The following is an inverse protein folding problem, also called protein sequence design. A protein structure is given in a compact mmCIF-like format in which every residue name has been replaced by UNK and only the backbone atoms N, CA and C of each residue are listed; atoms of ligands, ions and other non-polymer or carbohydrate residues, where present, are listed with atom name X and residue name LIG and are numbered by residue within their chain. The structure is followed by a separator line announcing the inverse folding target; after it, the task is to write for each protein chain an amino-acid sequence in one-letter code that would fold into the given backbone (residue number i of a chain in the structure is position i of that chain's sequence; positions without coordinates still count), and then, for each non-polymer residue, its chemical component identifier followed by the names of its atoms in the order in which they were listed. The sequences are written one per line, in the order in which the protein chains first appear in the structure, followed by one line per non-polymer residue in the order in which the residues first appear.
data_IF_800359609485
#
_entry.id   IF_800359609485
#
_cell.length_a   1.000
_cell.length_b   1.000
_cell.length_c   1.000
_cell.angle_alpha   90.00
_cell.angle_beta   90.00
_cell.angle_gamma   90.00
#
_symmetry.space_group_name_H-M   'P 1'
#
loop_
_entity.id
_entity.type
_entity.pdbx_description
1 polymer ?
#
# COMPACT_ATOMS: atom_id res chain seq x y z
N UNK A 1 -17.91 -2.19 -25.73
CA UNK A 1 -18.16 -1.11 -26.49
C UNK A 1 -19.45 -0.58 -25.54
N UNK A 2 -19.65 0.83 -26.02
CA UNK A 2 -20.48 1.69 -24.99
C UNK A 2 -22.14 1.26 -25.36
N UNK A 3 -22.99 1.17 -24.64
CA UNK A 3 -24.70 1.05 -24.78
C UNK A 3 -25.04 2.52 -25.29
N UNK A 4 -25.99 2.62 -25.69
CA UNK A 4 -26.62 3.61 -26.15
C UNK A 4 -26.87 4.52 -24.97
N UNK A 5 -27.34 4.21 -23.80
CA UNK A 5 -28.10 5.20 -22.39
C UNK A 5 -26.21 5.52 -21.86
N UNK A 6 -25.72 4.79 -21.86
CA UNK A 6 -23.67 5.09 -21.40
C UNK A 6 -23.46 6.36 -22.47
N UNK A 7 -23.77 6.08 -23.65
CA UNK A 7 -23.50 7.59 -24.65
C UNK A 7 -24.54 8.75 -24.69
N UNK A 8 -25.30 8.36 -23.95
CA UNK A 8 -26.66 9.56 -23.72
C UNK A 8 -26.17 10.57 -22.42
N UNK A 9 -25.73 9.89 -21.27
CA UNK A 9 -25.27 10.19 -20.24
C UNK A 9 -24.02 10.49 -20.41
N UNK A 10 -22.91 10.02 -20.78
CA UNK A 10 -21.86 10.70 -21.14
C UNK A 10 -21.93 11.68 -21.52
N UNK A 11 -22.83 12.13 -22.96
CA UNK A 11 -22.87 13.51 -23.91
C UNK A 11 -23.04 14.54 -22.52
N UNK A 12 -23.90 14.09 -21.93
CA UNK A 12 -24.76 14.98 -20.93
C UNK A 12 -23.74 15.32 -19.92
N UNK A 13 -22.98 14.42 -19.22
CA UNK A 13 -21.59 14.88 -18.58
C UNK A 13 -21.08 15.58 -18.94
N UNK A 14 -20.54 15.71 -20.78
CA UNK A 14 -18.96 16.46 -21.04
C UNK A 14 -20.17 17.74 -21.80
N UNK A 15 -21.38 17.90 -22.19
CA UNK A 15 -22.19 19.31 -22.63
C UNK A 15 -21.92 19.97 -21.30
N UNK A 16 -22.45 19.69 -20.02
CA UNK A 16 -22.55 20.01 -18.60
C UNK A 16 -21.38 20.58 -17.92
N UNK A 17 -20.28 20.50 -18.74
CA UNK A 17 -19.07 20.81 -17.91
C UNK A 17 -18.17 19.94 -17.18
N UNK A 18 -18.60 18.69 -16.99
CA UNK A 18 -18.60 17.92 -15.43
C UNK A 18 -16.91 17.35 -16.02
N UNK A 19 -16.23 17.12 -17.32
CA UNK A 19 -14.73 16.85 -17.53
C UNK A 19 -14.03 17.98 -16.83
N UNK A 20 -13.60 17.60 -15.64
CA UNK A 20 -12.55 18.59 -14.86
C UNK A 20 -10.99 19.06 -16.08
N UNK A 21 -10.61 17.83 -16.45
CA UNK A 21 -9.61 18.06 -16.73
C UNK A 21 -9.65 16.71 -18.18
N UNK A 22 -9.15 16.62 -19.06
CA UNK A 22 -8.70 15.34 -20.17
C UNK A 22 -7.30 16.23 -20.60
N UNK A 23 -6.34 14.70 -20.22
CA UNK A 23 -4.74 14.91 -20.96
C UNK A 23 -4.56 13.68 -21.40
N UNK A 24 -4.18 13.95 -22.54
CA UNK A 24 -3.94 13.13 -23.91
C UNK A 24 -2.51 12.26 -23.30
N UNK A 25 -1.78 11.53 -22.74
CA UNK A 25 -0.90 10.74 -22.77
C UNK A 25 -0.31 9.46 -23.53
N UNK A 26 0.47 9.56 -24.45
CA UNK A 26 0.44 8.47 -25.29
C UNK A 26 -0.46 8.26 -26.20
N UNK A 27 -0.78 7.10 -26.07
CA UNK A 27 -2.60 6.07 -26.60
C UNK A 27 -3.71 6.11 -25.77
N UNK A 28 -3.28 7.20 -24.56
CA UNK A 28 -4.19 7.26 -23.24
C UNK A 28 -5.09 8.19 -23.20
N UNK A 29 -6.13 8.24 -22.69
CA UNK A 29 -6.50 9.52 -21.89
C UNK A 29 -6.42 9.51 -20.65
N UNK A 30 -6.01 10.76 -19.53
CA UNK A 30 -6.45 10.39 -18.25
C UNK A 30 -7.57 11.72 -18.32
N UNK A 31 -8.06 11.43 -16.94
CA UNK A 31 -9.04 12.73 -16.62
C UNK A 31 -9.67 12.89 -15.27
N UNK A 32 -10.24 13.43 -14.53
CA UNK A 32 -10.91 13.71 -13.42
C UNK A 32 -12.76 14.14 -14.07
N UNK A 33 -13.57 13.29 -13.94
CA UNK A 33 -15.14 13.53 -14.05
C UNK A 33 -15.74 13.66 -13.22
N UNK A 34 -16.78 14.32 -12.48
CA UNK A 34 -17.26 15.09 -11.68
C UNK A 34 -18.62 14.14 -11.67
N UNK A 35 -19.08 13.28 -10.57
CA UNK A 35 -20.22 12.93 -10.40
C UNK A 35 -20.81 12.84 -8.75
N UNK A 36 -21.09 12.13 -8.32
CA UNK A 36 -21.68 12.29 -6.78
C UNK A 36 -19.86 12.81 -6.38
N UNK A 37 -18.91 11.95 -6.45
CA UNK A 37 -17.48 12.78 -6.41
C UNK A 37 -16.90 12.74 -7.57
N UNK A 38 -15.41 13.27 -7.65
CA UNK A 38 -14.57 13.16 -8.50
C UNK A 38 -14.22 11.64 -8.73
N UNK A 39 -14.77 11.49 -10.03
CA UNK A 39 -13.65 10.21 -10.34
C UNK A 39 -12.55 10.03 -11.21
N UNK A 40 -11.43 9.24 -11.07
CA UNK A 40 -10.50 9.46 -11.80
C UNK A 40 -10.65 8.12 -13.19
N UNK A 41 -10.21 8.96 -14.36
CA UNK A 41 -10.67 7.74 -15.21
C UNK A 41 -9.65 7.98 -16.29
N UNK A 42 -9.36 6.42 -16.91
CA UNK A 42 -8.37 5.99 -18.38
C UNK A 42 -9.47 5.84 -19.29
N UNK A 43 -8.88 6.14 -20.38
CA UNK A 43 -9.54 5.88 -21.49
C UNK A 43 -8.22 5.57 -22.81
N UNK A 44 -8.06 4.19 -23.06
CA UNK A 44 -7.18 3.69 -24.04
C UNK A 44 -7.71 3.85 -25.48
N UNK A 45 -7.11 4.74 -25.98
CA UNK A 45 -6.92 5.34 -27.49
C UNK A 45 -7.39 4.55 -29.10
N UNK A 46 -6.61 3.22 -28.77
CA UNK A 46 -6.79 2.25 -29.36
C UNK A 46 -8.21 1.33 -29.85
N UNK A 47 -8.96 1.17 -28.90
CA UNK A 47 -10.02 0.35 -28.61
C UNK A 47 -11.03 1.23 -27.95
N UNK A 48 -10.83 2.65 -27.62
CA UNK A 48 -11.92 3.10 -26.37
C UNK A 48 -12.46 2.60 -24.99
N UNK A 49 -11.71 1.66 -24.83
CA UNK A 49 -12.27 0.72 -23.50
C UNK A 49 -11.65 1.94 -22.20
N UNK A 50 -12.77 1.78 -21.23
CA UNK A 50 -12.47 2.79 -20.71
C UNK A 50 -12.53 2.26 -19.02
N UNK A 51 -11.34 2.56 -18.15
CA UNK A 51 -11.01 2.52 -16.85
C UNK A 51 -12.17 3.88 -15.77
N UNK A 52 -12.54 3.28 -14.47
CA UNK A 52 -13.12 4.46 -13.76
C UNK A 52 -13.53 4.38 -12.68
N UNK A 53 -12.89 4.90 -11.78
CA UNK A 53 -13.01 4.77 -10.03
C UNK A 53 -14.26 4.78 -9.70
N UNK A 54 -15.28 4.76 -10.26
CA UNK A 54 -16.66 4.89 -10.26
C UNK A 54 -17.55 3.66 -9.74
N UNK A 55 -18.46 3.39 -9.04
CA UNK A 55 -18.99 1.85 -8.97
C UNK A 55 -19.30 1.02 -10.08
N UNK A 56 -19.63 1.61 -11.50
CA UNK A 56 -19.45 1.01 -12.26
C UNK A 56 -18.25 0.86 -13.38
N UNK A 57 -16.94 0.93 -13.09
CA UNK A 57 -15.84 0.60 -12.81
C UNK A 57 -15.76 0.62 -14.72
N UNK A 58 -16.19 -0.23 -15.48
CA UNK A 58 -15.49 -0.31 -16.63
C UNK A 58 -16.78 0.24 -17.97
N UNK A 59 -16.20 1.12 -19.19
CA UNK A 59 -17.25 1.89 -19.90
C UNK A 59 -18.21 2.35 -19.46
N UNK A 60 -18.21 3.06 -18.42
CA UNK A 60 -18.82 3.85 -17.66
C UNK A 60 -18.97 5.41 -18.35
N UNK A 61 -20.08 5.95 -17.89
CA UNK A 61 -20.63 7.39 -18.77
C UNK A 61 -19.58 8.20 -18.60
N UNK A 62 -18.39 8.14 -17.49
CA UNK A 62 -17.55 8.96 -17.37
C UNK A 62 -16.41 8.88 -18.29
N UNK A 63 -16.15 7.93 -18.71
CA UNK A 63 -14.64 7.27 -19.58
C UNK A 63 -15.83 7.68 -21.06
N UNK A 64 -16.76 7.80 -21.37
CA UNK A 64 -17.62 8.30 -22.67
C UNK A 64 -17.77 9.70 -22.91
N UNK A 65 -17.66 10.61 -21.43
CA UNK A 65 -17.52 11.83 -21.51
C UNK A 65 -16.32 12.56 -22.05
N UNK A 66 -15.02 11.45 -21.04
CA UNK A 66 -14.05 11.85 -21.18
C UNK A 66 -13.66 11.25 -23.13
N UNK A 67 -14.00 10.81 -23.82
CA UNK A 67 -13.80 10.48 -25.29
C UNK A 67 -14.45 11.53 -25.63
N UNK A 68 -15.38 12.14 -25.61
CA UNK A 68 -15.90 13.00 -25.83
C UNK A 68 -15.25 14.50 -26.17
N UNK A 69 -14.74 14.86 -24.67
CA UNK A 69 -14.14 15.82 -24.24
C UNK A 69 -12.27 15.79 -25.40
N UNK A 70 -12.39 14.47 -25.78
CA UNK A 70 -10.92 14.32 -26.32
C UNK A 70 -11.42 14.85 -28.07
N UNK A 71 -12.28 13.40 -28.31
CA UNK A 71 -13.11 14.15 -29.72
C UNK A 71 -13.08 15.61 -30.33
N UNK A 72 -13.42 16.40 -29.12
CA UNK A 72 -14.15 17.61 -29.52
C UNK A 72 -12.84 18.74 -29.22
N UNK A 73 -11.96 18.09 -29.32
CA UNK A 73 -10.02 18.50 -29.08
C UNK A 73 -10.33 19.59 -27.61
N UNK A 74 -11.12 18.92 -26.75
CA UNK A 74 -11.27 19.58 -25.07
C UNK A 74 -10.51 18.75 -24.54
N UNK A 75 -8.76 19.05 -24.56
CA UNK A 75 -7.85 18.10 -24.21
C UNK A 75 -6.46 19.11 -24.09
N UNK A 76 -5.45 18.24 -23.16
CA UNK A 76 -4.13 19.15 -22.76
C UNK A 76 -3.55 17.76 -23.30
N UNK A 77 -1.82 18.42 -23.94
CA UNK A 77 -1.42 17.50 -24.64
C UNK A 77 -0.37 17.09 -23.49
N UNK A 78 -0.48 15.89 -22.59
CA UNK A 78 0.31 15.67 -21.83
C UNK A 78 1.86 15.17 -22.32
N UNK A 79 2.10 14.90 -23.55
CA UNK A 79 3.24 15.06 -24.37
C UNK A 79 3.75 16.70 -23.99
N UNK A 80 3.31 17.62 -24.05
CA UNK A 80 3.65 18.59 -24.05
C UNK A 80 4.80 19.20 -22.71
N UNK A 81 4.02 18.89 -21.88
CA UNK A 81 3.87 18.76 -20.25
C UNK A 81 5.19 18.41 -19.95
N UNK A 82 5.72 17.12 -20.36
CA UNK A 82 7.39 16.37 -20.06
C UNK A 82 8.05 16.89 -21.04
N UNK A 83 7.88 17.31 -22.15
CA UNK A 83 8.44 17.75 -23.06
C UNK A 83 9.35 19.15 -22.22
N UNK A 84 8.38 20.18 -21.80
CA UNK A 84 9.00 21.44 -20.51
C UNK A 84 9.09 21.05 -19.86
N UNK A 85 9.11 20.13 -19.09
CA UNK A 85 10.24 19.24 -17.95
C UNK A 85 11.08 18.99 -18.32
N UNK A 86 11.80 18.54 -19.80
CA UNK A 86 13.07 17.82 -19.86
C UNK A 86 14.04 19.43 -20.22
N UNK A 87 13.08 20.50 -20.25
CA UNK A 87 13.92 21.57 -20.95
C UNK A 87 14.44 22.21 -19.64
N UNK A 88 13.94 21.96 -18.76
CA UNK A 88 14.20 22.36 -17.09
C UNK A 88 15.39 22.02 -16.50
N UNK A 89 16.46 22.95 -15.55
CA UNK A 89 17.39 22.23 -15.09
C UNK A 89 16.64 21.55 -14.16
N UNK A 90 18.13 20.71 -13.41
CA UNK A 90 17.67 19.95 -12.53
C UNK A 90 17.22 20.11 -10.89
N UNK A 91 17.64 21.61 -10.33
CA UNK A 91 17.05 22.14 -9.75
C UNK A 91 15.97 22.78 -9.77
N UNK A 92 15.40 23.51 -10.63
CA UNK A 92 13.82 23.22 -11.09
C UNK A 92 12.81 22.23 -11.04
N UNK A 93 13.55 21.16 -11.24
CA UNK A 93 12.29 20.24 -11.56
C UNK A 93 12.70 19.51 -9.82
N UNK A 94 13.63 19.33 -9.50
CA UNK A 94 13.37 19.31 -7.68
C UNK A 94 12.71 20.08 -7.13
N UNK A 95 12.64 21.15 -7.40
CA UNK A 95 11.93 22.32 -6.77
C UNK A 95 10.38 21.73 -7.04
N UNK A 96 10.30 21.66 -8.28
CA UNK A 96 8.53 21.57 -8.73
C UNK A 96 8.21 20.27 -8.08
N UNK A 97 8.97 19.13 -7.89
CA UNK A 97 8.83 17.70 -7.05
C UNK A 97 8.48 17.88 -6.08
N UNK A 98 9.63 18.56 -4.95
CA UNK A 98 9.40 19.36 -3.79
C UNK A 98 7.90 19.73 -3.72
N UNK A 99 7.66 20.63 -4.16
CA UNK A 99 5.96 21.68 -4.50
C UNK A 99 4.81 20.44 -4.75
N UNK A 100 4.72 19.44 -4.92
CA UNK A 100 4.06 18.84 -5.24
C UNK A 100 4.05 17.61 -3.94
N UNK A 101 5.60 16.68 -3.60
CA UNK A 101 5.17 15.88 -2.66
C UNK A 101 4.67 16.66 -1.19
N UNK A 102 5.25 17.93 -0.88
CA UNK A 102 4.42 18.53 0.37
C UNK A 102 3.21 19.02 0.09
N UNK A 103 2.51 19.42 -1.02
CA UNK A 103 0.86 20.05 -1.39
C UNK A 103 0.02 18.97 -1.18
N UNK A 104 1.01 17.78 -2.36
CA UNK A 104 -0.39 16.29 -2.19
C UNK A 104 0.10 15.42 -0.76
N UNK A 105 0.63 15.59 -0.19
CA UNK A 105 1.14 14.70 0.99
C UNK A 105 1.93 13.29 0.47
N UNK A 106 2.53 13.32 -0.53
CA UNK A 106 2.90 12.09 -1.40
C UNK A 106 4.39 11.19 -0.85
N UNK A 107 4.81 11.61 0.77
CA UNK A 107 5.83 11.27 0.95
C UNK A 107 6.21 9.46 1.02
N UNK A 108 4.80 8.54 0.66
CA UNK A 108 5.18 7.67 0.65
C UNK A 108 5.50 6.82 -0.60
N UNK A 109 5.54 7.55 -1.27
CA UNK A 109 5.99 7.74 -2.87
C UNK A 109 8.06 7.27 -2.47
N UNK A 110 8.83 7.86 -1.53
CA UNK A 110 10.02 8.32 -1.41
C UNK A 110 10.05 7.72 -0.20
N UNK A 111 9.60 7.13 0.42
CA UNK A 111 9.30 6.27 1.99
C UNK A 111 9.43 4.62 1.12
N UNK A 112 10.29 4.08 1.33
CA UNK A 112 10.32 2.78 1.13
C UNK A 112 9.58 1.81 1.83
N UNK A 113 9.29 0.48 1.99
CA UNK A 113 7.90 -0.24 2.21
C UNK A 113 8.32 -0.03 3.57
N UNK A 114 7.49 0.20 4.65
CA UNK A 114 7.64 0.30 6.12
C UNK A 114 8.24 -0.89 6.15
N UNK A 115 9.48 -1.59 6.98
CA UNK A 115 9.70 -2.42 7.41
C UNK A 115 8.87 -3.19 8.93
N UNK A 116 8.80 -4.13 8.25
CA UNK A 116 7.73 -5.30 9.23
C UNK A 116 8.07 -5.13 10.59
N UNK A 117 9.27 -4.94 10.75
CA UNK A 117 9.91 -4.59 12.16
C UNK A 117 9.49 -2.86 12.90
N UNK A 118 10.17 -2.40 11.75
CA UNK A 118 9.53 -0.85 12.50
C UNK A 118 7.66 -0.41 11.99
N UNK A 119 7.08 -1.05 11.74
CA UNK A 119 5.74 -1.58 12.15
C UNK A 119 5.20 -2.29 13.20
N UNK A 120 6.11 -3.35 13.74
CA UNK A 120 5.97 -3.66 14.88
C UNK A 120 6.27 -3.19 16.06
N UNK A 121 7.53 -2.06 15.80
CA UNK A 121 7.57 -1.57 16.90
C UNK A 121 6.53 -0.39 17.42
N UNK A 122 6.01 0.15 16.41
CA UNK A 122 5.37 1.23 16.57
C UNK A 122 3.76 0.73 17.04
N UNK A 123 3.56 -0.68 16.93
CA UNK A 123 2.22 -0.84 17.30
C UNK A 123 3.08 -1.21 19.09
N UNK A 124 4.07 -1.95 19.31
CA UNK A 124 4.13 -2.61 20.75
C UNK A 124 4.54 -0.90 21.28
N UNK A 125 4.19 -0.07 20.97
CA UNK A 125 5.00 1.37 21.56
C UNK A 125 3.23 2.00 22.17
N UNK A 126 2.62 1.28 21.45
CA UNK A 126 0.55 1.37 21.80
C UNK A 126 0.05 1.17 22.72
N UNK A 127 0.78 -0.07 22.67
CA UNK A 127 -0.03 -1.27 24.04
C UNK A 127 -0.02 -0.76 25.57
N UNK A 128 0.90 0.42 26.09
CA UNK A 128 0.79 0.64 27.00
C UNK A 128 0.07 1.80 27.03
N UNK A 129 -0.49 2.08 25.96
CA UNK A 129 -1.41 3.68 26.16
C UNK A 129 -2.72 2.80 26.08
N UNK A 130 -3.34 2.03 25.72
CA UNK A 130 -4.13 1.33 25.76
C UNK A 130 -4.31 -0.33 25.45
N UNK A 131 -4.96 -0.90 26.11
CA UNK A 131 -4.48 -2.87 26.63
C UNK A 131 -5.13 -3.20 24.98
N UNK A 132 -6.44 -2.73 24.74
CA UNK A 132 -6.61 -3.22 23.39
C UNK A 132 -5.68 -3.21 22.28
N UNK A 133 -5.01 -2.78 22.26
CA UNK A 133 -3.99 -2.41 21.10
C UNK A 133 -3.26 -3.84 21.13
N UNK A 134 -3.16 -4.69 22.01
CA UNK A 134 -2.58 -5.90 21.83
C UNK A 134 -3.23 -7.00 20.85
N UNK A 135 -4.59 -6.62 21.14
CA UNK A 135 -5.04 -7.98 19.90
C UNK A 135 -4.83 -7.41 18.45
N UNK A 136 -4.65 -5.75 18.56
CA UNK A 136 -4.39 -5.55 17.03
C UNK A 136 -2.53 -5.73 16.64
N UNK A 137 -1.97 -5.72 17.69
CA UNK A 137 -0.78 -6.68 17.69
C UNK A 137 -1.17 -8.08 17.03
N UNK A 138 -1.24 -8.74 17.78
CA UNK A 138 -1.84 -10.18 17.48
C UNK A 138 -2.09 -10.80 15.78
N UNK A 139 -3.04 -9.31 15.62
CA UNK A 139 -3.61 -9.36 14.49
C UNK A 139 -2.65 -9.48 13.67
N UNK A 140 -1.80 -8.20 13.28
CA UNK A 140 -0.34 -8.14 12.97
C UNK A 140 0.02 -9.30 12.76
N UNK A 141 0.55 -9.92 13.66
CA UNK A 141 1.88 -10.74 13.72
C UNK A 141 0.87 -11.93 12.82
N UNK A 142 -0.33 -12.53 13.16
CA UNK A 142 -0.70 -13.55 12.32
C UNK A 142 -0.71 -13.17 10.57
N UNK A 143 -1.53 -11.72 10.30
CA UNK A 143 -2.08 -11.64 9.08
C UNK A 143 -0.62 -10.96 8.03
N UNK A 144 -0.06 -10.51 8.45
CA UNK A 144 1.05 -9.93 8.25
C UNK A 144 2.55 -10.56 8.58
N UNK A 145 2.83 -10.13 9.28
CA UNK A 145 4.45 -10.62 9.89
C UNK A 145 5.03 -11.79 9.87
N UNK A 146 4.47 -12.77 10.33
CA UNK A 146 4.69 -14.02 10.32
C UNK A 146 4.94 -14.88 8.62
N UNK A 147 4.09 -13.86 7.84
CA UNK A 147 3.88 -14.81 6.59
C UNK A 147 4.72 -13.78 5.62
N UNK A 148 5.93 -12.77 6.15
CA UNK A 148 6.59 -11.62 5.37
C UNK A 148 7.97 -12.14 6.20
N UNK A 149 8.04 -11.89 7.24
CA UNK A 149 9.18 -11.39 8.00
C UNK A 149 10.14 -12.50 7.15
N UNK A 150 11.16 -12.23 7.17
CA UNK A 150 12.85 -13.12 7.19
C UNK A 150 12.99 -13.41 8.64
N UNK A 151 13.75 -14.67 8.89
CA UNK A 151 14.28 -15.45 9.92
C UNK A 151 14.97 -14.27 11.00
N UNK A 152 15.47 -13.38 10.19
CA UNK A 152 16.33 -12.45 11.14
C UNK A 152 15.08 -11.86 11.69
N UNK A 153 13.95 -11.24 11.03
CA UNK A 153 13.03 -10.64 11.62
C UNK A 153 12.59 -11.15 12.46
N UNK A 154 11.90 -12.06 12.47
CA UNK A 154 11.16 -12.98 14.01
C UNK A 154 12.18 -12.82 14.95
N UNK A 155 13.60 -13.27 14.85
CA UNK A 155 14.12 -13.26 15.88
C UNK A 155 14.43 -12.07 16.62
N UNK A 156 14.27 -10.57 15.92
CA UNK A 156 14.51 -9.12 16.25
C UNK A 156 13.32 -8.83 16.96
N UNK A 157 12.10 -9.29 16.26
CA UNK A 157 10.76 -9.13 16.78
C UNK A 157 10.60 -9.85 18.47
N UNK A 158 11.07 -10.92 18.57
CA UNK A 158 11.10 -11.83 19.76
C UNK A 158 12.05 -10.36 20.96
N UNK A 159 13.36 -10.45 20.34
CA UNK A 159 14.16 -8.85 21.22
C UNK A 159 13.66 -7.85 21.52
N UNK A 160 12.70 -7.37 20.54
CA UNK A 160 11.79 -6.26 20.76
C UNK A 160 10.72 -6.57 21.74
N UNK A 161 10.31 -7.46 21.50
CA UNK A 161 8.94 -7.62 22.95
C UNK A 161 9.38 -7.86 24.01
N UNK A 162 10.53 -8.69 24.23
CA UNK A 162 10.94 -8.66 25.39
C UNK A 162 11.50 -7.52 26.17
N UNK A 163 12.18 -6.61 25.25
CA UNK A 163 12.57 -5.44 25.55
C UNK A 163 11.30 -4.39 26.27
N UNK A 164 10.39 -4.56 25.42
CA UNK A 164 9.39 -3.87 25.47
C UNK A 164 8.37 -4.10 26.68
N UNK A 165 8.89 -5.47 27.27
CA UNK A 165 7.85 -6.18 28.49
C UNK A 165 6.32 -6.47 28.36
N UNK A 166 6.47 -7.28 27.01
CA UNK A 166 5.31 -7.96 26.37
C UNK A 166 4.79 -8.92 27.42
N UNK A 167 4.05 -8.98 28.04
CA UNK A 167 3.46 -10.08 29.09
C UNK A 167 2.72 -11.14 28.50
N UNK A 168 1.69 -10.80 27.14
CA UNK A 168 0.48 -11.44 26.50
C UNK A 168 1.81 -12.66 25.85
N UNK A 169 1.63 -13.69 26.57
CA UNK A 169 2.34 -15.08 25.85
C UNK A 169 1.89 -15.73 24.29
N UNK A 170 0.83 -15.14 24.10
CA UNK A 170 0.20 -15.40 22.62
C UNK A 170 1.05 -14.97 21.79
N UNK A 171 1.77 -13.50 22.20
CA UNK A 171 2.63 -13.11 21.10
C UNK A 171 4.19 -14.22 20.84
N UNK A 172 4.32 -14.41 21.83
CA UNK A 172 5.60 -15.17 21.67
C UNK A 172 5.63 -16.43 21.11
N UNK A 173 4.54 -17.18 21.26
CA UNK A 173 4.05 -18.42 21.01
C UNK A 173 3.91 -18.20 18.98
N UNK A 174 3.09 -16.93 18.56
CA UNK A 174 2.76 -17.00 17.11
C UNK A 174 4.51 -16.78 16.75
N UNK A 175 5.37 -16.19 17.47
CA UNK A 175 6.84 -16.56 16.39
C UNK A 175 7.61 -17.18 16.96
N UNK A 176 7.26 -17.83 17.64
CA UNK A 176 8.43 -19.23 17.98
C UNK A 176 7.48 -20.27 17.25
N UNK A 177 6.50 -20.51 17.28
CA UNK A 177 5.62 -21.87 16.57
C UNK A 177 6.18 -21.07 15.07
N UNK A 178 6.25 -20.50 14.31
CA UNK A 178 6.81 -19.94 13.32
C UNK A 178 8.18 -20.59 12.80
N UNK A 179 8.65 -19.78 13.99
CA UNK A 179 10.25 -20.00 13.60
C UNK A 179 10.77 -21.55 13.77
N UNK A 180 9.87 -22.45 14.48
CA UNK A 180 9.81 -23.69 14.29
C UNK A 180 9.62 -24.79 13.18
N UNK A 181 8.29 -23.83 12.84
CA UNK A 181 7.39 -24.43 11.76
C UNK A 181 8.43 -24.33 10.14
N UNK A 182 9.55 -23.43 10.49
CA UNK A 182 10.32 -23.18 9.02
C UNK A 182 11.88 -23.72 9.23
N UNK A 183 11.85 -24.40 9.99
CA UNK A 183 12.76 -25.38 10.28
C UNK A 183 14.36 -25.27 9.93
N UNK A 184 14.64 -23.87 10.30
CA UNK A 184 16.23 -23.38 10.01
C UNK A 184 16.70 -23.39 11.23
N UNK A 185 18.18 -24.51 11.34
CA UNK A 185 18.59 -24.32 12.68
C UNK A 185 19.48 -23.45 13.13
N UNK A 186 20.22 -22.46 12.17
CA UNK A 186 20.91 -21.37 12.22
C UNK A 186 20.12 -20.25 13.27
N UNK A 187 18.72 -20.34 12.96
CA UNK A 187 17.48 -19.37 14.06
C UNK A 187 17.13 -20.07 15.01
N UNK A 188 17.03 -21.58 14.96
CA UNK A 188 16.65 -22.43 16.04
C UNK A 188 17.66 -22.17 17.47
N UNK A 189 19.41 -22.34 16.88
CA UNK A 189 19.95 -22.06 17.90
C UNK A 189 20.39 -20.79 18.55
N UNK A 190 19.87 -19.80 17.98
CA UNK A 190 19.71 -18.60 18.11
C UNK A 190 18.63 -18.08 19.33
N UNK A 191 17.67 -18.66 18.52
CA UNK A 191 16.08 -18.61 19.60
C UNK A 191 16.30 -19.19 20.69
N UNK A 192 16.99 -20.72 20.89
CA UNK A 192 17.42 -21.67 22.49
C UNK A 192 18.38 -20.19 22.86
N UNK A 193 19.62 -19.82 22.35
CA UNK A 193 20.43 -18.69 23.20
C UNK A 193 19.43 -17.53 23.71
N UNK A 194 18.62 -16.56 23.48
CA UNK A 194 17.42 -16.07 23.62
C UNK A 194 16.69 -16.79 24.79
N UNK A 195 16.15 -17.80 24.61
CA UNK A 195 14.99 -18.84 25.04
C UNK A 195 16.00 -18.60 27.11
N UNK A 196 17.79 -19.13 27.00
CA UNK A 196 18.40 -19.15 27.54
C UNK A 196 18.72 -18.38 29.11
N UNK A 197 18.54 -16.79 28.00
CA UNK A 197 18.57 -15.45 29.16
C UNK A 197 17.36 -15.06 29.37
N UNK A 198 16.30 -15.56 28.97
CA UNK A 198 14.55 -14.97 29.34
C UNK A 198 13.89 -16.12 29.14
N UNK A 199 14.09 -17.08 30.05
CA UNK A 199 13.36 -18.77 30.32
C UNK A 199 12.05 -18.36 30.79
N UNK A 200 11.41 -17.28 31.44
CA UNK A 200 10.11 -16.87 31.75
C UNK A 200 9.48 -16.38 30.85
N UNK A 201 9.69 -16.09 29.71
CA UNK A 201 9.52 -15.00 28.39
C UNK A 201 9.26 -15.97 27.27
N UNK A 202 9.81 -16.62 27.26
CA UNK A 202 10.45 -18.33 26.02
C UNK A 202 10.02 -19.44 26.62
N UNK A 203 9.77 -20.33 27.88
CA UNK A 203 9.46 -21.09 28.12
C UNK A 203 9.21 -21.90 27.03
N UNK A 204 7.93 -21.62 26.59
CA UNK A 204 7.60 -22.69 25.04
C UNK A 204 8.59 -23.24 23.99
N UNK A 205 10.11 -22.48 24.14
CA UNK A 205 11.13 -23.29 23.15
C UNK A 205 11.54 -24.04 23.75
N UNK A 206 11.43 -24.78 25.18
CA UNK A 206 11.31 -26.50 24.94
C UNK A 206 10.39 -27.05 24.80
N UNK A 207 9.43 -26.88 24.90
CA UNK A 207 8.07 -27.58 24.26
C UNK A 207 8.41 -27.60 23.22
N UNK A 208 8.67 -26.85 22.36
CA UNK A 208 8.73 -27.15 20.79
C UNK A 208 10.32 -27.95 20.74
N UNK A 209 10.90 -27.62 21.23
CA UNK A 209 12.33 -29.26 21.29
C UNK A 209 11.96 -30.63 21.71
N UNK A 210 11.32 -30.39 22.67
CA UNK A 210 10.83 -31.95 22.81
C UNK A 210 9.64 -32.64 21.92
N UNK A 211 9.11 -31.74 21.38
CA UNK A 211 7.88 -32.39 20.06
C UNK A 211 8.92 -32.77 18.74
N UNK A 212 10.11 -32.09 18.34
CA UNK A 212 10.53 -31.34 17.25
C UNK A 212 12.14 -32.57 17.38
N UNK A 213 12.53 -32.80 18.55
CA UNK A 213 13.63 -33.78 18.52
C UNK A 213 15.03 -33.58 18.44
N UNK A 214 15.11 -31.97 18.54
CA UNK A 214 16.51 -31.26 18.68
C UNK A 214 17.20 -31.45 19.50
#
# INVERSE_FOLDING_TARGET
MYDEIIKRRGEHYYKSGLVKYCVKLGNYLYGKVIGSEEYKVKVNLKDLSGLCSCPYKYNCKHAYALILAYKNNDYIDGELIFKELKEKDKEEIIKILKDIVVKEFLWEQFLGEESLLKKAQDLIKIIPLERKNIYTFISFLRNVFINRASDEELLKLIELMIKNDIEEEECYFIVVEEIFKRDNIKTKEKLYKLYKKHPEKLWMVDEFIEIEGF
#
